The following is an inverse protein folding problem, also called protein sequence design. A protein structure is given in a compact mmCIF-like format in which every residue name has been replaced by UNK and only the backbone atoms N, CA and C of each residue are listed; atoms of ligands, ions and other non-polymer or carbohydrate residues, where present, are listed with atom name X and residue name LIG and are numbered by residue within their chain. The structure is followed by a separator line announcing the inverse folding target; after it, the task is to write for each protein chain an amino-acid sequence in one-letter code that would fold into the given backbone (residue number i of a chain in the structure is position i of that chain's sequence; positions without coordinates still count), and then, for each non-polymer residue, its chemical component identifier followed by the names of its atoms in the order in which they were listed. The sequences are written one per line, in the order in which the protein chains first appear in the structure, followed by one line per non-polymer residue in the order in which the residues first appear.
data_IF_949330867609
#
_entry.id   IF_949330867609
#
_cell.length_a   1.000
_cell.length_b   1.000
_cell.length_c   1.000
_cell.angle_alpha   90.00
_cell.angle_beta   90.00
_cell.angle_gamma   90.00
#
_symmetry.space_group_name_H-M   'P 1'
#
loop_
_entity.id
_entity.type
_entity.pdbx_description
1 polymer ?
#
# COMPACT_ATOMS: atom_id res chain seq x y z
N UNK A 1 16.18 -9.32 -17.17
CA UNK A 1 14.65 -9.60 -16.65
C UNK A 1 14.54 -9.38 -15.15
N UNK A 2 15.53 -8.92 -14.53
CA UNK A 2 15.22 -8.53 -13.03
C UNK A 2 15.03 -6.98 -12.55
N UNK A 3 16.34 -6.36 -13.55
CA UNK A 3 15.82 -5.04 -13.65
C UNK A 3 14.70 -4.64 -13.99
N UNK A 4 13.92 -4.75 -14.83
CA UNK A 4 12.41 -4.74 -15.43
C UNK A 4 11.27 -4.72 -14.44
N UNK A 5 11.73 -5.81 -13.10
CA UNK A 5 10.87 -6.25 -12.64
C UNK A 5 11.18 -5.29 -11.18
N UNK A 6 12.22 -4.69 -11.03
CA UNK A 6 12.28 -3.32 -9.97
C UNK A 6 11.85 -1.92 -10.56
N UNK A 7 12.21 -1.86 -11.57
CA UNK A 7 11.42 -0.99 -12.39
C UNK A 7 10.42 -0.29 -12.09
N UNK A 8 9.39 -1.69 -12.57
CA UNK A 8 7.70 -2.31 -12.22
C UNK A 8 7.62 -2.23 -10.47
N UNK A 9 8.22 -2.72 -9.86
CA UNK A 9 8.11 -2.53 -8.39
C UNK A 9 8.29 -1.05 -7.89
N UNK A 10 9.08 0.37 -8.45
CA UNK A 10 9.29 1.41 -7.64
C UNK A 10 8.17 2.05 -8.56
N UNK A 11 7.61 1.91 -10.10
CA UNK A 11 6.61 2.60 -10.21
C UNK A 11 4.70 2.34 -10.20
N UNK A 12 5.41 1.04 -9.06
CA UNK A 12 4.19 0.49 -8.86
C UNK A 12 3.26 1.70 -7.74
N UNK A 13 2.26 2.23 -8.01
CA UNK A 13 1.26 3.26 -7.21
C UNK A 13 -0.16 2.41 -6.85
N UNK A 14 -0.79 2.51 -5.74
CA UNK A 14 -1.99 2.53 -5.74
C UNK A 14 -2.92 3.29 -7.06
N UNK A 15 -4.01 2.88 -7.47
CA UNK A 15 -4.83 3.40 -8.28
C UNK A 15 -5.95 3.85 -7.69
N UNK A 16 -6.37 5.15 -8.19
CA UNK A 16 -8.02 5.62 -6.89
C UNK A 16 -8.88 4.58 -7.38
N UNK A 17 -9.39 4.06 -7.56
CA UNK A 17 -10.33 2.67 -7.55
C UNK A 17 -10.22 1.43 -7.38
N UNK A 18 -8.77 1.42 -7.05
CA UNK A 18 -7.79 0.17 -6.08
C UNK A 18 -8.21 0.27 -4.81
N UNK A 19 -8.70 -1.38 -4.70
CA UNK A 19 -8.67 -1.73 -3.33
C UNK A 19 -7.03 -2.25 -3.15
N UNK A 20 -7.55 -1.24 -1.54
CA UNK A 20 -5.66 -1.87 -0.62
C UNK A 20 -5.00 -2.99 -1.05
N UNK A 21 -6.24 -4.30 -1.21
CA UNK A 21 -5.52 -5.52 -0.83
C UNK A 21 -4.94 -6.12 -2.01
N UNK A 22 -5.88 -5.46 -3.74
CA UNK A 22 -4.72 -5.81 -4.21
C UNK A 22 -3.84 -5.17 -4.98
N UNK A 23 -4.21 -3.69 -4.70
CA UNK A 23 -2.42 -3.30 -4.36
C UNK A 23 -1.16 -3.87 -3.81
N UNK A 24 -2.08 -4.67 -2.45
CA UNK A 24 -0.93 -5.09 -1.49
C UNK A 24 -0.39 -6.30 -2.05
N UNK A 25 -1.23 -7.45 -2.67
CA UNK A 25 -0.82 -8.81 -3.09
C UNK A 25 0.16 -8.40 -4.04
N UNK A 26 -0.23 -7.55 -5.30
CA UNK A 26 0.24 -7.09 -6.40
C UNK A 26 1.83 -6.55 -5.78
N UNK A 27 2.35 -6.05 -5.01
CA UNK A 27 3.43 -5.48 -4.44
C UNK A 27 4.55 -6.68 -3.58
N UNK A 28 3.73 -7.40 -2.84
CA UNK A 28 4.22 -8.41 -2.12
C UNK A 28 4.77 -9.46 -3.16
N UNK A 29 3.67 -10.07 -4.04
CA UNK A 29 4.33 -10.85 -5.19
C UNK A 29 5.53 -10.43 -6.36
N UNK A 30 5.75 -9.03 -6.74
CA UNK A 30 6.52 -8.38 -7.52
C UNK A 30 8.09 -8.29 -6.62
N UNK A 31 8.08 -8.34 -4.93
CA UNK A 31 9.13 -8.57 -4.28
C UNK A 31 9.69 -9.70 -3.77
N UNK A 32 8.05 -10.88 -3.98
CA UNK A 32 8.87 -12.23 -3.50
C UNK A 32 9.30 -12.22 -5.18
N UNK A 33 9.17 -12.25 -6.22
CA UNK A 33 9.39 -12.60 -7.76
C UNK A 33 10.93 -12.34 -7.84
N UNK A 34 11.10 -10.72 -7.18
CA UNK A 34 12.40 -10.41 -7.32
C UNK A 34 13.79 -11.09 -6.43
N UNK A 35 13.29 -11.03 -5.33
CA UNK A 35 14.00 -12.01 -4.19
C UNK A 35 12.98 -12.02 -3.19
N UNK A 36 13.16 -13.70 -2.62
CA UNK A 36 11.97 -14.29 -2.39
C UNK A 36 12.59 -14.30 -1.11
N UNK A 37 13.20 -13.89 -0.36
CA UNK A 37 14.66 -13.62 0.62
C UNK A 37 13.89 -12.12 1.13
N UNK A 38 13.48 -11.35 0.55
CA UNK A 38 13.68 -9.90 0.25
C UNK A 38 12.48 -9.89 2.10
N UNK A 39 13.22 -9.03 2.93
CA UNK A 39 12.35 -8.73 4.30
C UNK A 39 11.30 -8.04 4.10
N UNK A 40 10.33 -7.84 5.31
CA UNK A 40 9.02 -7.28 5.58
C UNK A 40 9.17 -6.04 5.31
N UNK A 41 10.17 -5.75 6.10
CA UNK A 41 10.76 -4.21 6.26
C UNK A 41 10.63 -3.16 5.13
N UNK A 42 11.50 -3.87 3.89
CA UNK A 42 11.71 -3.48 2.57
C UNK A 42 10.76 -3.67 2.26
N UNK A 43 9.63 -4.73 2.02
CA UNK A 43 8.71 -4.74 1.38
C UNK A 43 7.21 -3.70 1.91
N UNK A 44 7.32 -3.36 2.90
CA UNK A 44 6.22 -2.20 3.57
C UNK A 44 7.04 -0.54 3.43
N UNK A 45 8.22 -0.66 2.63
CA UNK A 45 8.63 0.94 2.41
C UNK A 45 7.91 0.73 0.53
N UNK A 46 8.24 -0.44 0.20
CA UNK A 46 7.59 -0.65 -1.28
C UNK A 46 5.72 -0.23 -1.51
N UNK A 47 5.20 -0.56 -0.33
CA UNK A 47 3.94 -0.45 0.01
C UNK A 47 3.67 0.73 0.62
N UNK A 48 4.16 1.27 1.18
CA UNK A 48 4.79 2.78 1.64
C UNK A 48 4.37 3.40 0.31
N UNK A 49 6.02 3.44 -0.13
CA UNK A 49 5.91 4.58 -1.17
C UNK A 49 4.99 4.56 -2.43
N UNK A 50 3.92 3.87 -2.38
CA UNK A 50 2.76 3.36 -3.77
C UNK A 50 1.60 3.80 -3.17
N UNK A 51 1.03 3.58 -2.08
CA UNK A 51 -0.33 3.99 -1.59
C UNK A 51 -0.82 5.13 -1.93
N UNK A 52 -2.04 4.69 -2.10
CA UNK A 52 -2.78 6.34 -2.35
C UNK A 52 -2.41 7.62 -1.07
N UNK A 53 -2.09 8.57 -1.83
CA UNK A 53 -1.55 9.65 -1.24
C UNK A 53 -2.32 10.17 -0.05
N UNK A 54 -3.85 10.05 -0.33
CA UNK A 54 -4.96 10.59 0.24
C UNK A 54 -5.12 10.15 2.03
N UNK A 55 -4.51 8.62 2.00
CA UNK A 55 -4.59 7.89 3.68
C UNK A 55 -3.36 7.76 3.47
N UNK A 56 -2.29 8.20 2.76
CA UNK A 56 -0.82 7.49 3.08
C UNK A 56 -0.10 7.97 4.43
N UNK A 57 -0.69 9.63 4.53
CA UNK A 57 -0.27 10.20 5.66
C UNK A 57 -0.65 9.93 7.32
N UNK A 58 -1.88 9.25 7.01
CA UNK A 58 -2.67 8.75 8.50
C UNK A 58 -1.65 7.11 8.96
N UNK A 59 -1.75 6.63 7.72
CA UNK A 59 -1.04 5.27 7.92
C UNK A 59 0.45 5.64 8.26
N UNK A 60 1.14 6.78 7.56
CA UNK A 60 2.79 6.95 8.20
C UNK A 60 2.74 7.23 9.76
N UNK A 61 1.65 7.74 9.94
CA UNK A 61 1.89 7.93 11.97
C UNK A 61 1.38 6.54 12.46
N UNK A 62 1.61 5.61 12.01
CA UNK A 62 1.61 4.46 12.68
C UNK A 62 2.82 3.49 12.14
N UNK A 63 3.50 4.37 10.99
CA UNK A 63 4.71 3.29 10.81
C UNK A 63 5.49 2.47 11.67
N UNK A 64 5.85 3.18 13.20
CA UNK A 64 6.58 2.60 13.60
C UNK A 64 5.84 1.31 14.36
N UNK A 65 4.61 1.56 13.99
CA UNK A 65 3.84 0.03 14.99
C UNK A 65 3.11 -0.94 13.98
N UNK A 66 4.29 -1.06 12.58
CA UNK A 66 3.78 -1.57 11.79
C UNK A 66 5.48 -2.45 11.28
N UNK A 67 5.52 -3.36 11.49
CA UNK A 67 6.99 -4.24 11.70
C UNK A 67 6.69 -5.74 10.72
N UNK A 68 4.95 -5.77 10.47
CA UNK A 68 4.68 -6.89 9.62
C UNK A 68 3.88 -6.83 8.57
N UNK A 69 3.80 -7.16 7.58
CA UNK A 69 3.01 -7.12 6.19
C UNK A 69 1.61 -7.60 6.47
N UNK A 70 1.37 -8.35 7.57
CA UNK A 70 -0.40 -7.97 8.07
C UNK A 70 -0.34 -6.95 8.95
N UNK A 71 0.11 -6.29 10.08
CA UNK A 71 -0.22 -5.24 10.49
C UNK A 71 -0.10 -4.03 9.27
N UNK A 72 0.64 -4.36 8.68
CA UNK A 72 0.78 -3.29 7.37
C UNK A 72 -1.13 -3.28 6.54
N UNK A 73 -1.31 -3.90 6.14
CA UNK A 73 -2.42 -4.91 5.50
C UNK A 73 -3.94 -4.48 6.60
N UNK A 74 -3.57 -4.79 7.63
CA UNK A 74 -4.49 -4.65 8.37
C UNK A 74 -5.03 -2.74 8.65
N UNK A 75 -4.40 -1.84 8.88
CA UNK A 75 -3.97 -0.44 8.86
C UNK A 75 -4.02 0.11 7.95
N UNK A 76 -3.72 -0.40 6.96
CA UNK A 76 -4.18 0.42 5.28
C UNK A 76 -5.58 -0.07 5.36
N UNK A 77 -6.06 -1.51 4.91
CA UNK A 77 -8.08 -1.24 5.30
C UNK A 77 -8.06 -0.27 6.43
N UNK A 78 -8.07 -0.21 6.93
CA UNK A 78 -8.67 0.43 8.23
C UNK A 78 -8.73 2.45 7.56
N UNK A 79 -7.22 2.46 7.12
CA UNK A 79 -7.57 3.75 6.29
C UNK A 79 -7.98 4.29 5.26
N UNK A 80 -7.95 3.54 4.26
CA UNK A 80 -9.29 3.28 3.24
C UNK A 80 -10.50 3.14 3.23
N UNK A 81 -10.72 2.46 4.18
CA UNK A 81 -12.27 2.32 4.71
C UNK A 81 -12.78 3.63 5.00
N UNK A 82 -11.80 4.70 6.07
CA UNK A 82 -12.64 5.78 6.37
C UNK A 82 -12.43 6.67 5.37
N UNK A 83 -11.32 6.44 4.80
CA UNK A 83 -11.13 8.06 3.40
C UNK A 83 -12.31 7.55 2.04
N UNK A 84 -12.81 6.02 2.12
CA UNK A 84 -13.94 5.89 1.08
C UNK A 84 -15.15 6.20 1.41
N UNK A 85 -15.32 6.07 3.28
CA UNK A 85 -16.68 6.36 3.58
C UNK A 85 -16.35 8.18 3.76
N UNK A 86 -15.66 8.89 4.07
CA UNK A 86 -15.52 10.64 4.26
C UNK A 86 -16.01 10.92 2.83
N UNK A 87 -15.37 9.97 1.42
CA UNK A 87 -15.56 10.63 0.47
C UNK A 87 -16.88 10.70 -0.41
N UNK A 88 -17.45 9.42 0.10
CA UNK A 88 -18.67 9.61 -0.24
C UNK A 88 -19.75 10.22 0.71
N UNK A 89 -19.23 10.60 2.12
CA UNK A 89 -20.01 11.60 2.95
C UNK A 89 -20.25 13.26 1.95
N UNK A 90 -18.86 13.59 1.87
CA UNK A 90 -18.35 15.07 0.98
C UNK A 90 -19.33 14.86 -0.61
N UNK A 91 -19.61 13.53 -0.84
CA UNK A 91 -20.02 13.53 -2.38
C UNK A 91 -21.66 13.81 -2.17
N UNK A 92 -22.08 13.15 -1.13
CA UNK A 92 -23.75 13.16 -1.08
C UNK A 92 -23.94 14.86 -0.06
N UNK A 93 -23.08 15.56 -0.03
CA UNK A 93 -23.83 16.97 1.07
C UNK A 93 -23.39 17.92 -0.07
N UNK A 94 -23.02 17.85 -1.42
CA UNK A 94 -23.19 18.74 -2.76
C UNK A 94 -24.17 18.25 -3.47
#
# INVERSE_FOLDING_TARGET
MIHKKFDLLKQRKQLDNEAVTSYFDDVVNLCKEIDPTMSEQIMIKHLMSGINPDFQKELSRRESSMNTLNEFLKYAKIEQDLYDTFEKFHRLSI
#
